data_IF_508896725044
#
_entry.id   IF_508896725044
#
_cell.length_a   1.000
_cell.length_b   1.000
_cell.length_c   1.000
_cell.angle_alpha   90.00
_cell.angle_beta   90.00
_cell.angle_gamma   90.00
#
_symmetry.space_group_name_H-M   'P 1'
#
loop_
_entity.id
_entity.type
_entity.pdbx_description
1 polymer ?
#
# COMPACT_ATOMS: atom_id res chain seq x y z
N UNK A 1 -4.34 -35.52 -14.98
CA UNK A 1 -2.87 -35.65 -14.69
C UNK A 1 -3.16 -36.90 -14.53
N UNK A 2 -1.99 -37.52 -15.08
CA UNK A 2 -1.88 -39.21 -15.61
C UNK A 2 -0.80 -39.68 -14.19
N UNK A 3 -1.21 -40.85 -13.42
CA UNK A 3 0.00 -41.14 -12.46
C UNK A 3 1.23 -41.34 -12.94
N UNK A 4 1.61 -41.48 -14.36
CA UNK A 4 2.66 -41.22 -15.10
C UNK A 4 3.75 -39.97 -14.56
N UNK A 5 2.89 -39.32 -14.74
CA UNK A 5 3.66 -38.18 -14.79
C UNK A 5 4.01 -37.10 -13.36
N UNK A 6 3.70 -37.80 -12.56
CA UNK A 6 3.49 -38.36 -11.08
C UNK A 6 5.06 -38.80 -10.68
N UNK A 7 4.89 -39.83 -11.13
CA UNK A 7 5.94 -41.12 -10.82
C UNK A 7 7.09 -40.80 -11.60
N UNK A 8 7.24 -39.89 -12.08
CA UNK A 8 8.50 -39.03 -13.18
C UNK A 8 9.17 -37.59 -12.68
N UNK A 9 8.16 -37.30 -11.40
CA UNK A 9 8.77 -36.19 -10.60
C UNK A 9 9.38 -36.05 -9.46
N UNK A 10 8.85 -37.31 -9.26
CA UNK A 10 9.54 -38.30 -7.92
C UNK A 10 10.45 -39.35 -8.07
N UNK A 11 11.31 -39.06 -7.88
CA UNK A 11 12.73 -40.60 -7.49
C UNK A 11 13.32 -40.09 -5.62
N UNK A 12 12.75 -41.39 -5.38
CA UNK A 12 12.77 -41.61 -3.74
C UNK A 12 12.09 -41.59 -2.52
N UNK A 13 10.83 -41.51 -2.74
CA UNK A 13 9.77 -41.65 -2.13
C UNK A 13 8.84 -40.08 -2.02
N UNK A 14 9.59 -39.67 -2.36
CA UNK A 14 8.89 -37.84 -2.10
C UNK A 14 7.27 -38.13 -2.52
N UNK A 15 6.43 -37.23 -1.92
CA UNK A 15 5.06 -36.99 -1.90
C UNK A 15 4.93 -36.09 -3.83
N UNK A 16 4.53 -36.20 -4.55
CA UNK A 16 3.95 -36.25 -6.07
C UNK A 16 3.54 -35.36 -5.90
N UNK A 17 2.38 -34.97 -5.42
CA UNK A 17 1.43 -33.91 -5.46
C UNK A 17 2.08 -32.36 -4.82
N UNK A 18 2.43 -32.81 -3.62
CA UNK A 18 3.59 -31.70 -3.10
C UNK A 18 4.57 -31.18 -3.85
N UNK A 19 5.57 -31.98 -4.48
CA UNK A 19 6.60 -31.33 -5.39
C UNK A 19 6.03 -30.81 -6.53
N UNK A 20 4.67 -31.34 -7.15
CA UNK A 20 3.60 -30.76 -8.46
C UNK A 20 3.28 -29.33 -8.29
N UNK A 21 3.25 -29.08 -6.77
CA UNK A 21 2.27 -27.85 -6.40
C UNK A 21 3.54 -27.01 -6.48
N UNK A 22 4.82 -27.13 -5.79
CA UNK A 22 6.03 -26.42 -5.72
C UNK A 22 6.29 -25.89 -7.14
N UNK A 23 6.59 -26.63 -8.17
CA UNK A 23 7.46 -27.11 -9.46
C UNK A 23 6.63 -26.43 -10.40
N UNK A 24 5.41 -26.07 -10.51
CA UNK A 24 4.59 -25.84 -11.21
C UNK A 24 5.02 -24.75 -11.72
N UNK A 25 5.13 -24.02 -10.79
CA UNK A 25 4.77 -22.32 -11.16
C UNK A 25 5.93 -21.43 -11.04
N UNK A 26 7.00 -22.90 -10.90
CA UNK A 26 8.26 -22.18 -11.71
C UNK A 26 9.28 -21.39 -12.64
N UNK A 27 10.28 -20.64 -12.41
CA UNK A 27 10.79 -20.34 -13.78
C UNK A 27 11.29 -20.99 -14.52
N UNK A 28 11.95 -22.29 -14.12
CA UNK A 28 12.74 -23.31 -15.08
C UNK A 28 11.15 -23.80 -15.52
N UNK A 29 10.06 -24.20 -14.92
CA UNK A 29 8.67 -24.79 -15.66
C UNK A 29 7.82 -23.88 -16.28
N UNK A 30 8.38 -22.82 -16.79
CA UNK A 30 7.63 -21.70 -17.58
C UNK A 30 7.60 -22.04 -19.36
N UNK A 31 6.93 -22.30 -19.88
CA UNK A 31 7.06 -22.68 -21.62
C UNK A 31 6.05 -21.53 -22.32
N UNK A 32 6.81 -20.57 -23.43
CA UNK A 32 5.79 -20.19 -23.76
C UNK A 32 5.39 -20.80 -25.32
N UNK A 33 3.71 -21.32 -25.08
CA UNK A 33 3.15 -21.84 -26.24
C UNK A 33 1.93 -21.63 -27.04
N UNK A 34 1.67 -21.12 -27.81
CA UNK A 34 0.41 -21.27 -28.52
C UNK A 34 -0.47 -22.21 -28.68
N UNK A 35 0.18 -23.58 -27.78
CA UNK A 35 -0.95 -24.44 -28.10
C UNK A 35 -1.34 -25.01 -26.86
N UNK A 36 -1.39 -24.57 -25.52
CA UNK A 36 -1.21 -25.19 -23.91
C UNK A 36 -2.67 -25.90 -24.11
N UNK A 37 -3.56 -25.78 -24.86
CA UNK A 37 -4.44 -26.40 -25.00
C UNK A 37 -4.60 -27.83 -25.10
N UNK A 38 -3.90 -28.11 -26.08
CA UNK A 38 -3.61 -29.36 -26.89
C UNK A 38 -2.38 -30.32 -26.12
N UNK A 39 -2.04 -30.01 -25.28
CA UNK A 39 -0.77 -30.78 -24.19
C UNK A 39 -1.76 -30.98 -23.24
N UNK A 40 -2.35 -30.89 -22.89
CA UNK A 40 -2.85 -31.56 -21.61
C UNK A 40 -3.27 -32.98 -21.47
N UNK A 41 -2.57 -33.48 -20.34
CA UNK A 41 -2.30 -35.00 -19.49
C UNK A 41 -1.52 -35.68 -20.04
N UNK A 42 -0.31 -35.52 -21.24
CA UNK A 42 0.78 -36.28 -21.58
C UNK A 42 1.85 -36.56 -20.90
N UNK A 43 2.31 -37.64 -21.12
CA UNK A 43 3.59 -38.00 -20.65
C UNK A 43 4.93 -37.16 -21.14
N UNK A 44 5.78 -37.02 -20.86
CA UNK A 44 7.05 -36.06 -20.75
C UNK A 44 7.93 -36.56 -22.31
N UNK A 45 7.39 -38.02 -22.34
CA UNK A 45 8.43 -38.66 -23.72
C UNK A 45 7.38 -37.46 -25.30
N UNK A 46 5.62 -38.18 -25.14
CA UNK A 46 5.21 -37.07 -25.96
C UNK A 46 4.91 -35.50 -25.79
N UNK A 47 5.51 -35.07 -25.00
CA UNK A 47 5.52 -33.31 -24.88
C UNK A 47 6.70 -33.20 -25.36
N UNK A 48 8.18 -34.26 -25.72
CA UNK A 48 9.30 -33.72 -25.69
C UNK A 48 9.42 -33.89 -27.20
N UNK A 49 8.38 -34.61 -27.56
CA UNK A 49 8.45 -34.81 -29.45
C UNK A 49 7.32 -33.20 -29.93
N UNK A 50 6.92 -32.74 -29.37
CA UNK A 50 6.03 -31.22 -29.70
C UNK A 50 7.02 -30.37 -29.26
N UNK A 51 7.41 -30.29 -28.23
CA UNK A 51 8.20 -29.10 -27.79
C UNK A 51 9.38 -28.91 -28.93
N UNK A 52 10.19 -30.06 -29.12
CA UNK A 52 11.29 -30.46 -30.04
C UNK A 52 10.90 -29.62 -31.68
N UNK A 53 9.40 -29.33 -32.01
CA UNK A 53 9.19 -28.85 -32.92
C UNK A 53 8.87 -27.47 -32.48
N UNK A 54 8.85 -26.83 -31.97
CA UNK A 54 8.48 -25.51 -31.13
C UNK A 54 9.65 -24.84 -32.39
N UNK A 55 9.13 -23.30 -32.52
CA UNK A 55 9.86 -22.27 -33.09
C UNK A 55 10.68 -21.48 -31.81
N UNK A 56 10.36 -21.88 -30.90
CA UNK A 56 11.74 -21.14 -29.82
C UNK A 56 12.49 -21.45 -29.20
N UNK A 57 13.89 -21.23 -29.00
CA UNK A 57 15.06 -21.95 -28.82
C UNK A 57 14.71 -22.43 -27.10
N UNK A 58 14.53 -21.81 -26.22
CA UNK A 58 13.92 -22.12 -25.02
C UNK A 58 12.75 -23.48 -24.63
N UNK A 59 11.93 -23.42 -25.98
CA UNK A 59 11.22 -24.89 -25.85
C UNK A 59 12.22 -26.28 -26.38
N UNK A 60 12.97 -25.79 -27.30
CA UNK A 60 13.37 -26.77 -27.82
C UNK A 60 15.24 -27.30 -26.53
N UNK A 61 15.29 -26.74 -25.67
CA UNK A 61 16.15 -26.97 -24.39
C UNK A 61 15.62 -27.98 -23.74
N UNK A 62 14.23 -27.77 -23.70
CA UNK A 62 13.39 -28.38 -22.63
C UNK A 62 13.20 -30.27 -23.52
N UNK A 63 12.92 -30.04 -24.68
CA UNK A 63 13.17 -31.26 -25.32
C UNK A 63 14.68 -32.20 -25.84
N UNK A 64 15.73 -31.44 -25.23
CA UNK A 64 16.80 -32.04 -25.45
C UNK A 64 17.33 -32.82 -24.03
N UNK A 65 16.00 -32.50 -23.19
CA UNK A 65 16.48 -33.46 -21.74
C UNK A 65 16.00 -34.94 -21.39
N UNK A 66 16.40 -35.98 -21.30
CA UNK A 66 15.92 -37.45 -21.59
C UNK A 66 14.70 -37.32 -20.41
N UNK A 67 14.88 -36.57 -19.84
CA UNK A 67 13.66 -36.81 -18.16
C UNK A 67 13.90 -35.02 -17.98
N UNK A 68 12.53 -34.83 -17.05
CA UNK A 68 12.00 -33.43 -17.17
C UNK A 68 10.89 -33.82 -15.34
N UNK A 69 12.32 -33.89 -14.31
CA UNK A 69 11.51 -33.66 -13.00
C UNK A 69 12.30 -32.17 -12.12
N UNK A 70 12.22 -32.43 -10.92
CA UNK A 70 12.67 -31.22 -9.70
C UNK A 70 13.93 -30.77 -10.26
N UNK A 71 15.21 -31.79 -10.57
CA UNK A 71 16.61 -31.08 -10.83
C UNK A 71 16.73 -30.10 -12.15
N UNK A 72 15.95 -31.17 -13.09
CA UNK A 72 16.21 -30.34 -14.47
C UNK A 72 15.10 -28.83 -14.68
N UNK A 73 14.20 -28.81 -13.58
CA UNK A 73 13.30 -27.40 -13.70
C UNK A 73 14.18 -27.19 -12.90
N UNK A 74 15.13 -27.18 -11.86
CA UNK A 74 15.56 -26.14 -10.53
C UNK A 74 16.69 -25.77 -11.65
N UNK A 75 17.80 -26.62 -12.45
CA UNK A 75 18.99 -26.56 -12.89
C UNK A 75 18.71 -25.57 -14.17
N UNK A 76 17.61 -25.76 -14.47
CA UNK A 76 17.09 -24.58 -15.93
C UNK A 76 16.59 -23.85 -15.19
N UNK A 77 15.63 -22.82 -14.29
CA UNK A 77 15.42 -22.02 -13.32
C UNK A 77 16.89 -21.18 -13.26
N UNK A 78 17.64 -21.89 -12.56
CA UNK A 78 19.36 -21.32 -12.15
C UNK A 78 19.40 -20.62 -14.06
N UNK A 79 19.86 -21.10 -15.11
CA UNK A 79 20.37 -20.61 -16.31
C UNK A 79 19.26 -19.69 -16.90
N UNK A 80 18.25 -19.79 -16.42
CA UNK A 80 17.01 -18.38 -16.86
C UNK A 80 17.30 -16.97 -16.29
N UNK A 81 17.60 -17.39 -15.04
CA UNK A 81 18.06 -16.19 -13.93
C UNK A 81 18.92 -15.69 -14.35
N UNK A 82 20.55 -16.47 -14.41
CA UNK A 82 21.57 -16.10 -14.85
C UNK A 82 21.95 -15.07 -16.33
N UNK A 83 21.12 -16.07 -17.50
CA UNK A 83 20.47 -14.92 -19.05
C UNK A 83 20.14 -14.00 -18.49
N UNK A 84 18.82 -13.45 -17.47
CA UNK A 84 18.22 -12.45 -17.31
C UNK A 84 19.08 -11.68 -16.78
N UNK A 85 19.90 -11.26 -15.87
CA UNK A 85 21.21 -10.49 -15.19
C UNK A 85 21.86 -10.45 -16.77
N UNK A 86 22.37 -11.23 -17.30
CA UNK A 86 22.84 -10.92 -18.48
C UNK A 86 22.31 -10.48 -19.53
N UNK A 87 21.72 -10.15 -19.64
CA UNK A 87 20.39 -9.64 -20.52
C UNK A 87 19.78 -8.20 -20.20
N UNK A 88 19.74 -8.25 -18.90
CA UNK A 88 19.66 -6.88 -18.73
C UNK A 88 19.98 -6.71 -17.16
N UNK A 89 20.98 -6.16 -17.17
CA UNK A 89 22.10 -5.67 -16.43
C UNK A 89 21.71 -4.44 -15.63
N UNK A 90 21.54 -4.34 -14.30
CA UNK A 90 20.72 -3.66 -13.04
C UNK A 90 22.31 -2.24 -13.36
N UNK A 91 21.54 -0.64 -12.77
CA UNK A 91 21.72 0.36 -13.34
C UNK A 91 23.48 0.29 -12.59
N UNK A 92 24.52 0.52 -13.18
CA UNK A 92 25.85 0.78 -12.58
C UNK A 92 25.96 1.03 -11.66
N UNK A 93 26.05 0.60 -10.38
CA UNK A 93 25.68 0.93 -8.87
C UNK A 93 27.65 1.01 -9.01
N UNK A 94 28.31 2.00 -9.32
CA UNK A 94 29.73 1.81 -8.64
C UNK A 94 29.49 2.88 -7.47
N UNK A 95 29.38 1.68 -6.43
CA UNK A 95 28.93 1.96 -5.29
C UNK A 95 28.43 0.84 -4.12
N UNK A 96 28.03 -0.11 -4.48
CA UNK A 96 27.47 -1.27 -3.44
C UNK A 96 28.67 -2.45 -3.63
N UNK A 97 29.55 -2.98 -2.10
CA UNK A 97 29.87 -3.24 -2.06
C UNK A 97 29.38 -4.61 -1.95
N UNK A 98 29.75 -6.22 -1.62
CA UNK A 98 29.95 -7.63 -2.00
C UNK A 98 29.00 -7.39 -0.63
N UNK A 99 27.77 -8.96 -1.37
CA UNK A 99 26.87 -9.21 -0.43
C UNK A 99 27.44 -9.16 1.08
N UNK A 100 26.24 -8.40 1.53
CA UNK A 100 26.66 -8.03 2.90
C UNK A 100 25.05 -8.29 3.44
N UNK A 101 24.81 -8.72 5.06
CA UNK A 101 23.32 -8.36 5.82
C UNK A 101 22.76 -7.52 5.16
N UNK A 102 21.18 -8.08 5.27
CA UNK A 102 19.98 -7.26 5.04
C UNK A 102 20.61 -5.60 6.02
N UNK A 103 20.36 -4.81 5.12
CA UNK A 103 20.22 -3.43 5.70
C UNK A 103 19.25 -2.82 6.20
N UNK A 104 19.08 -3.17 7.59
CA UNK A 104 18.03 -2.82 8.38
C UNK A 104 17.83 -1.23 8.90
N UNK A 105 18.64 -0.36 8.45
CA UNK A 105 18.76 0.90 8.62
C UNK A 105 17.22 1.30 8.37
N UNK A 106 16.74 1.30 7.41
CA UNK A 106 15.63 1.76 7.46
C UNK A 106 14.24 1.52 8.16
N UNK A 107 14.30 0.12 8.52
CA UNK A 107 13.27 -0.67 9.50
C UNK A 107 13.64 -0.10 11.03
N UNK A 108 14.89 0.56 11.43
CA UNK A 108 15.02 0.80 12.41
C UNK A 108 14.45 2.53 12.42
N UNK A 109 15.17 3.15 11.74
CA UNK A 109 14.86 4.35 11.50
C UNK A 109 12.88 4.70 11.56
N UNK A 110 12.50 3.86 10.46
CA UNK A 110 10.79 3.80 10.58
C UNK A 110 10.36 3.43 11.95
N UNK A 111 10.46 2.35 12.53
CA UNK A 111 10.05 2.08 14.23
C UNK A 111 10.37 3.19 14.52
N UNK A 112 11.56 3.99 14.43
CA UNK A 112 11.68 4.51 15.54
C UNK A 112 10.96 6.03 15.70
N UNK A 113 10.56 6.32 14.27
CA UNK A 113 9.59 7.49 14.04
C UNK A 113 8.34 7.55 14.27
N UNK A 114 7.82 6.00 14.68
CA UNK A 114 6.23 6.11 14.63
C UNK A 114 6.10 7.36 16.40
N UNK A 115 4.83 8.27 15.50
CA UNK A 115 4.28 9.08 16.56
C UNK A 115 3.86 8.11 17.69
N UNK A 116 4.16 8.69 18.90
CA UNK A 116 3.30 8.49 20.54
C UNK A 116 1.90 8.30 20.05
N UNK A 117 1.25 7.56 20.72
CA UNK A 117 0.03 6.57 20.73
C UNK A 117 -0.90 6.38 19.18
N UNK A 118 0.26 5.38 18.41
CA UNK A 118 0.11 5.02 17.16
C UNK A 118 0.85 3.15 17.40
N UNK A 119 0.59 2.90 16.18
CA UNK A 119 1.03 1.27 15.73
C UNK A 119 1.58 1.18 14.18
N UNK A 120 2.34 -0.04 13.82
CA UNK A 120 2.13 -0.54 12.55
C UNK A 120 2.46 -1.36 12.19
N UNK A 121 1.91 -2.20 10.75
CA UNK A 121 2.12 -3.85 10.87
C UNK A 121 3.37 -3.99 10.60
N UNK A 122 3.52 -5.39 10.75
CA UNK A 122 4.74 -6.06 10.21
C UNK A 122 4.94 -6.24 8.06
N UNK A 123 3.68 -5.72 7.71
CA UNK A 123 3.27 -5.76 6.31
C UNK A 123 4.08 -4.38 5.97
N UNK A 124 3.44 -3.56 6.71
CA UNK A 124 3.54 -2.04 6.23
C UNK A 124 4.96 -2.28 6.26
N UNK A 125 5.76 -2.48 7.40
CA UNK A 125 7.46 -2.23 7.52
C UNK A 125 8.26 -3.01 6.78
N UNK A 126 7.61 -4.28 6.67
CA UNK A 126 7.99 -5.52 5.40
C UNK A 126 8.20 -4.63 3.82
N UNK A 127 6.76 -3.83 3.20
CA UNK A 127 6.93 -3.01 1.99
C UNK A 127 7.59 -1.50 2.23
N UNK A 128 7.46 -1.05 3.27
CA UNK A 128 8.74 -0.08 3.02
C UNK A 128 10.24 -0.11 2.78
N UNK A 129 10.28 -1.79 3.03
CA UNK A 129 11.64 -1.87 3.09
C UNK A 129 12.11 -3.02 1.86
N UNK A 130 11.22 -3.38 0.97
CA UNK A 130 10.97 -3.95 0.25
C UNK A 130 11.60 -5.76 0.69
N UNK A 131 10.94 -6.16 1.51
CA UNK A 131 10.71 -7.22 2.30
C UNK A 131 9.77 -7.95 2.43
N UNK A 132 9.90 -9.16 3.24
CA UNK A 132 8.48 -9.78 3.56
C UNK A 132 7.91 -9.51 5.15
N UNK A 133 7.06 -9.70 5.97
CA UNK A 133 6.66 -9.85 7.32
C UNK A 133 7.56 -10.67 8.05
N UNK A 134 7.68 -11.62 7.16
CA UNK A 134 8.51 -13.02 8.47
C UNK A 134 9.97 -12.66 9.07
N UNK A 135 10.88 -12.16 8.05
CA UNK A 135 12.05 -11.72 8.07
C UNK A 135 12.39 -10.31 8.78
N UNK A 136 11.13 -9.25 9.03
CA UNK A 136 11.10 -7.98 9.50
C UNK A 136 10.93 -9.03 11.18
N UNK A 137 9.58 -9.67 11.20
CA UNK A 137 9.19 -10.40 12.62
C UNK A 137 10.67 -10.85 13.41
N UNK A 138 11.58 -12.03 12.73
CA UNK A 138 12.28 -12.35 13.07
C UNK A 138 13.35 -11.12 13.77
N UNK A 139 13.94 -10.54 12.54
CA UNK A 139 14.88 -9.36 13.43
C UNK A 139 14.23 -8.42 14.22
N UNK A 140 13.11 -8.06 14.50
CA UNK A 140 12.54 -7.67 16.00
C UNK A 140 12.29 -7.71 17.55
N UNK A 141 12.57 -9.51 16.98
CA UNK A 141 12.61 -9.99 17.51
C UNK A 141 13.95 -11.10 18.33
N UNK A 142 14.97 -10.20 17.93
CA UNK A 142 15.94 -10.94 18.19
C UNK A 142 17.15 -10.04 17.96
N UNK A 143 17.06 -8.56 17.45
CA UNK A 143 17.85 -7.10 17.88
C UNK A 143 16.69 -6.02 18.76
N UNK A 144 17.54 -5.64 19.70
CA UNK A 144 16.91 -4.48 20.02
C UNK A 144 16.65 -3.24 19.23
N UNK A 145 15.43 -2.75 18.96
CA UNK A 145 14.87 -1.95 17.91
C UNK A 145 13.86 -1.08 19.05
N UNK A 146 13.94 0.44 18.66
CA UNK A 146 13.36 1.27 19.67
C UNK A 146 11.96 1.45 19.18
N UNK A 147 10.90 0.68 19.77
CA UNK A 147 9.01 1.07 19.77
C UNK A 147 8.74 -0.49 18.94
N UNK A 148 9.84 -1.40 19.08
CA UNK A 148 9.30 -2.49 18.36
C UNK A 148 8.30 -3.43 18.85
N UNK A 149 7.42 -3.21 19.91
CA UNK A 149 6.40 -3.42 20.66
C UNK A 149 5.06 -2.69 19.63
N UNK A 150 5.10 -1.53 19.29
CA UNK A 150 4.56 -1.03 18.42
C UNK A 150 4.12 -1.83 16.98
N UNK A 151 4.82 -2.44 16.94
CA UNK A 151 4.97 -3.26 15.53
C UNK A 151 4.02 -4.75 15.75
N UNK A 152 2.83 -4.78 15.07
CA UNK A 152 1.56 -5.63 15.32
C UNK A 152 1.38 -6.68 13.90
N UNK A 153 0.31 -7.25 14.16
CA UNK A 153 -0.16 -8.08 12.93
C UNK A 153 -0.94 -7.06 12.29
N UNK A 154 -1.46 -7.15 11.21
CA UNK A 154 -2.39 -6.59 10.21
C UNK A 154 -3.52 -6.20 10.87
N UNK A 155 -3.91 -7.21 11.40
CA UNK A 155 -5.36 -7.04 12.54
C UNK A 155 -5.17 -6.02 13.49
N UNK A 156 -4.25 -5.65 13.58
CA UNK A 156 -4.32 -4.41 15.21
C UNK A 156 -3.77 -5.23 16.15
N UNK A 157 -3.31 -7.01 16.10
CA UNK A 157 -3.07 -7.50 17.07
C UNK A 157 -2.02 -8.05 17.74
N UNK A 158 -1.18 -7.92 18.85
CA UNK A 158 -0.32 -8.44 19.24
C UNK A 158 0.58 -9.80 18.65
N UNK A 159 1.43 -10.33 18.58
CA UNK A 159 1.90 -11.16 17.71
C UNK A 159 2.00 -12.22 19.10
N UNK A 160 1.27 -13.71 18.82
CA UNK A 160 1.21 -14.34 19.84
C UNK A 160 2.54 -15.11 20.29
N UNK A 161 3.98 -15.15 19.34
CA UNK A 161 5.25 -14.54 19.65
C UNK A 161 6.14 -13.79 20.29
N UNK A 162 5.36 -12.55 20.64
CA UNK A 162 5.81 -11.54 20.92
C UNK A 162 6.99 -11.78 22.12
N UNK A 163 8.12 -11.25 22.28
CA UNK A 163 8.66 -11.23 23.39
C UNK A 163 9.49 -10.31 23.62
N UNK A 164 9.71 -9.46 24.99
CA UNK A 164 10.56 -8.65 24.75
C UNK A 164 12.12 -8.60 24.37
N UNK A 165 13.15 -8.51 23.75
CA UNK A 165 14.28 -8.63 23.25
C UNK A 165 15.35 -8.99 24.59
N UNK A 166 15.37 -7.28 25.52
CA UNK A 166 15.54 -7.73 26.70
C UNK A 166 14.87 -8.81 27.67
N UNK A 167 15.76 -10.10 27.72
CA UNK A 167 15.10 -11.04 28.99
C UNK A 167 14.84 -10.43 30.33
N UNK A 168 15.04 -9.84 30.96
CA UNK A 168 14.98 -9.33 31.83
C UNK A 168 13.31 -8.64 32.33
N UNK A 169 13.50 -8.41 30.78
CA UNK A 169 11.94 -7.60 30.95
C UNK A 169 10.18 -8.48 30.85
N UNK A 170 9.87 -8.50 31.58
CA UNK A 170 8.53 -9.29 32.31
C UNK A 170 7.34 -8.06 31.95
N UNK A 171 7.34 -6.88 31.89
CA UNK A 171 6.43 -6.44 31.71
C UNK A 171 4.96 -6.82 30.48
N UNK A 172 4.14 -6.82 30.87
CA UNK A 172 2.75 -6.92 29.59
C UNK A 172 3.15 -6.09 28.94
N UNK A 173 2.91 -6.64 27.31
CA UNK A 173 2.82 -5.42 26.60
C UNK A 173 1.57 -4.62 26.08
N UNK A 174 0.30 -5.59 26.16
CA UNK A 174 -0.71 -4.95 26.17
C UNK A 174 -1.23 -3.82 26.98
N UNK A 175 -0.04 -3.59 28.45
CA UNK A 175 -0.43 -2.56 29.35
C UNK A 175 0.59 -1.35 29.10
N UNK A 176 1.41 -1.66 28.45
CA UNK A 176 2.77 -0.92 27.71
C UNK A 176 1.95 -0.36 26.81
N UNK A 177 1.41 -0.60 25.94
CA UNK A 177 0.84 -0.17 24.83
C UNK A 177 -0.56 0.89 25.00
N UNK A 178 -1.30 0.12 25.90
CA UNK A 178 -2.34 1.04 26.74
C UNK A 178 -1.74 2.05 27.08
N UNK A 179 -0.72 2.30 28.20
CA UNK A 179 0.19 2.93 28.72
C UNK A 179 0.44 4.16 27.59
N UNK A 180 1.10 3.65 27.05
CA UNK A 180 1.46 5.05 25.55
C UNK A 180 0.51 5.46 24.83
N UNK A 181 -0.79 5.28 25.28
CA UNK A 181 -2.00 5.71 24.24
C UNK A 181 -2.72 4.78 23.55
N UNK A 182 -2.51 4.05 23.14
CA UNK A 182 -2.52 2.86 22.17
C UNK A 182 -3.83 2.69 22.93
N UNK A 183 -5.16 2.33 21.82
CA UNK A 183 -6.56 1.87 22.01
C UNK A 183 -6.99 0.37 21.76
N UNK A 184 -7.38 -0.48 22.69
CA UNK A 184 -8.01 -1.87 22.01
C UNK A 184 -9.19 -1.93 21.96
N UNK A 185 -9.82 -2.82 21.00
CA UNK A 185 -11.25 -3.12 21.03
C UNK A 185 -11.43 -4.10 22.18
N UNK A 186 -12.44 -4.90 22.26
CA UNK A 186 -12.87 -6.03 23.18
C UNK A 186 -12.27 -7.36 22.80
N UNK A 187 -12.33 -7.52 21.70
CA UNK A 187 -11.07 -8.94 20.96
C UNK A 187 -9.51 -8.52 20.91
N UNK A 188 -9.34 -7.47 21.81
CA UNK A 188 -7.81 -7.40 21.38
C UNK A 188 -7.28 -6.93 20.72
N UNK A 189 -7.86 -5.93 19.65
CA UNK A 189 -7.35 -5.37 18.20
C UNK A 189 -7.03 -3.86 19.00
N UNK A 190 -5.68 -3.24 18.14
CA UNK A 190 -5.66 -2.09 18.34
C UNK A 190 -6.13 -1.50 17.00
N UNK A 191 -6.35 0.00 17.46
CA UNK A 191 -7.91 0.96 17.01
C UNK A 191 -6.87 0.78 15.27
N UNK A 192 -7.89 0.86 14.25
CA UNK A 192 -7.49 1.07 12.84
C UNK A 192 -6.88 2.91 12.53
N UNK A 193 -7.72 3.32 13.50
CA UNK A 193 -7.44 4.72 13.43
C UNK A 193 -6.08 5.48 13.86
N UNK A 194 -5.52 4.45 14.24
CA UNK A 194 -3.71 4.70 14.87
C UNK A 194 -2.79 3.86 14.45
N UNK A 195 -3.25 3.54 13.51
CA UNK A 195 -2.01 2.56 12.47
C UNK A 195 -1.62 3.13 11.26
N UNK A 196 -0.33 3.45 11.52
CA UNK A 196 0.47 4.36 10.47
C UNK A 196 1.01 2.83 9.35
N UNK A 197 0.68 3.40 8.35
CA UNK A 197 0.90 2.77 6.55
C UNK A 197 2.77 2.95 6.56
N UNK A 198 2.85 1.90 5.76
CA UNK A 198 3.74 1.93 5.03
C UNK A 198 4.13 3.32 4.00
N UNK A 199 3.27 3.80 3.54
CA UNK A 199 3.32 5.04 2.78
C UNK A 199 3.57 6.18 3.98
N UNK A 200 2.60 6.41 4.98
CA UNK A 200 3.09 7.20 6.49
C UNK A 200 4.38 7.19 6.89
N UNK A 201 4.78 6.01 7.08
CA UNK A 201 6.10 5.59 7.60
C UNK A 201 7.20 6.52 6.77
N UNK A 202 7.04 6.45 5.23
CA UNK A 202 7.80 7.06 4.16
C UNK A 202 7.87 8.61 4.84
N UNK A 203 6.68 8.93 4.79
CA UNK A 203 6.73 10.69 4.91
C UNK A 203 7.39 11.42 5.75
N UNK A 204 7.17 10.36 7.13
CA UNK A 204 7.48 10.66 8.49
C UNK A 204 9.34 10.59 8.22
N UNK A 205 9.70 9.67 7.31
CA UNK A 205 11.55 9.81 7.66
C UNK A 205 11.64 10.67 5.70
N UNK A 206 10.75 11.41 5.26
CA UNK A 206 10.91 12.52 4.41
C UNK A 206 11.41 11.66 3.10
N UNK A 207 10.94 10.39 2.98
CA UNK A 207 11.40 9.58 2.03
C UNK A 207 10.19 9.91 0.93
N UNK A 208 10.72 10.12 -0.24
CA UNK A 208 9.98 10.56 -1.58
C UNK A 208 8.85 9.08 -1.51
N UNK A 209 7.98 9.48 -1.29
CA UNK A 209 6.50 8.25 -1.83
C UNK A 209 5.36 9.13 -1.87
N UNK A 210 5.01 9.22 -2.97
CA UNK A 210 3.81 9.45 -3.45
C UNK A 210 2.85 10.55 -3.45
N UNK A 211 3.40 11.34 -2.39
CA UNK A 211 2.92 12.76 -2.28
C UNK A 211 3.89 13.79 -4.06
N UNK A 212 4.84 12.97 -3.68
CA UNK A 212 5.33 13.39 -5.23
C UNK A 212 4.19 13.14 -6.63
N UNK A 213 3.84 12.16 -6.73
CA UNK A 213 2.75 11.68 -7.41
C UNK A 213 1.75 12.82 -7.06
N UNK A 214 1.04 12.75 -6.19
CA UNK A 214 0.01 14.14 -6.20
C UNK A 214 0.09 15.49 -6.24
N UNK A 215 1.08 15.87 -5.96
CA UNK A 215 1.90 16.98 -6.68
C UNK A 215 2.11 16.92 -8.28
N UNK A 216 3.11 15.88 -8.50
CA UNK A 216 2.75 16.10 -10.01
C UNK A 216 1.37 15.84 -10.67
N UNK A 217 0.48 15.35 -10.34
CA UNK A 217 -0.98 15.32 -11.11
C UNK A 217 -1.37 16.49 -10.81
N UNK A 218 -1.10 16.90 -10.26
CA UNK A 218 -1.15 18.38 -9.89
C UNK A 218 -0.45 19.48 -11.08
N UNK A 219 0.59 19.48 -11.03
CA UNK A 219 1.78 20.48 -12.13
C UNK A 219 1.67 19.68 -13.78
N UNK A 220 0.62 18.78 -14.06
CA UNK A 220 -0.02 18.97 -15.33
C UNK A 220 -0.44 19.92 -15.96
N UNK A 221 0.10 20.85 -16.28
CA UNK A 221 -0.34 22.13 -17.12
C UNK A 221 -0.80 22.18 -18.48
N UNK A 222 -1.43 21.05 -18.92
CA UNK A 222 -2.19 20.38 -20.07
C UNK A 222 -4.18 20.41 -18.98
N UNK A 223 -4.62 21.05 -19.52
CA UNK A 223 -6.05 21.29 -19.51
C UNK A 223 -6.94 20.03 -20.54
N UNK A 224 -7.05 19.00 -19.53
CA UNK A 224 -7.95 17.99 -19.84
C UNK A 224 -9.26 18.45 -20.24
N UNK A 225 -9.51 17.65 -21.51
CA UNK A 225 -10.87 17.55 -22.75
C UNK A 225 -11.77 17.58 -21.57
N UNK A 226 -12.95 18.47 -21.50
CA UNK A 226 -13.85 18.50 -21.37
C UNK A 226 -14.34 16.45 -20.88
N UNK A 227 -13.93 15.71 -22.00
CA UNK A 227 -14.62 14.24 -22.39
C UNK A 227 -13.80 13.78 -20.92
N UNK A 228 -12.29 14.28 -21.04
CA UNK A 228 -11.34 12.79 -20.56
C UNK A 228 -11.67 12.96 -18.81
N UNK A 229 -12.32 14.54 -18.19
CA UNK A 229 -13.08 14.82 -17.32
C UNK A 229 -13.86 14.06 -16.92
N UNK A 230 -15.01 13.34 -17.37
CA UNK A 230 -16.50 13.17 -17.21
C UNK A 230 -15.97 11.39 -17.21
N UNK A 231 -14.96 10.89 -18.06
CA UNK A 231 -14.55 9.51 -17.89
C UNK A 231 -13.77 9.35 -16.78
N UNK A 232 -12.76 10.18 -16.08
CA UNK A 232 -11.89 10.29 -14.67
C UNK A 232 -13.64 10.73 -13.54
N UNK A 233 -13.98 11.17 -13.85
CA UNK A 233 -15.03 11.47 -12.75
C UNK A 233 -16.23 9.81 -13.08
N UNK A 234 -16.52 9.50 -13.87
CA UNK A 234 -17.58 8.30 -14.21
C UNK A 234 -16.88 6.83 -13.31
N UNK A 235 -15.79 6.80 -13.76
CA UNK A 235 -14.61 6.16 -13.13
C UNK A 235 -14.41 6.07 -11.98
N UNK A 236 -14.47 7.49 -10.98
CA UNK A 236 -13.67 7.46 -9.63
C UNK A 236 -15.79 7.18 -9.01
N UNK A 237 -16.99 7.73 -9.66
CA UNK A 237 -17.92 7.49 -9.35
C UNK A 237 -18.53 6.06 -9.17
N UNK A 238 -17.73 5.47 -10.13
CA UNK A 238 -18.25 3.47 -10.35
C UNK A 238 -17.29 2.89 -9.02
N UNK A 239 -16.10 3.49 -8.98
CA UNK A 239 -14.94 2.38 -8.21
C UNK A 239 -15.57 2.94 -6.82
N UNK A 240 -15.94 4.39 -6.40
CA UNK A 240 -16.62 4.43 -4.92
C UNK A 240 -17.61 3.61 -4.82
N UNK A 241 -19.06 3.72 -5.95
CA UNK A 241 -20.23 2.76 -5.57
C UNK A 241 -19.51 1.13 -5.26
N UNK A 242 -18.69 0.91 -6.14
CA UNK A 242 -18.40 -0.39 -5.84
C UNK A 242 -17.59 -0.80 -4.68
N UNK A 243 -17.21 0.06 -3.86
CA UNK A 243 -16.14 -0.30 -2.79
C UNK A 243 -16.99 0.15 -1.21
N UNK A 244 -17.79 0.96 -1.49
CA UNK A 244 -18.49 1.52 -0.40
C UNK A 244 -19.82 1.74 -0.21
N UNK A 245 -20.17 1.26 -1.72
CA UNK A 245 -22.05 1.21 -1.74
C UNK A 245 -22.37 2.56 -2.02
N UNK A 246 -23.79 2.33 -2.51
CA UNK A 246 -24.55 3.59 -2.98
C UNK A 246 -24.68 4.65 -2.51
N UNK A 247 -25.45 4.63 -1.14
CA UNK A 247 -25.12 5.79 -0.04
C UNK A 247 -24.53 6.32 0.41
N UNK A 248 -22.83 5.88 0.65
CA UNK A 248 -22.04 6.67 0.45
C UNK A 248 -21.06 7.82 -0.24
N UNK A 249 -21.26 6.56 -1.65
CA UNK A 249 -21.24 7.45 -3.36
C UNK A 249 -21.99 8.27 -2.88
N UNK A 250 -23.52 8.35 -2.86
CA UNK A 250 -24.20 9.63 -3.48
C UNK A 250 -23.87 10.51 -2.26
N UNK A 251 -23.65 10.42 -0.81
CA UNK A 251 -23.48 11.26 0.21
C UNK A 251 -21.85 12.08 -0.32
N UNK A 252 -20.89 11.31 -0.67
CA UNK A 252 -19.30 11.95 -1.42
C UNK A 252 -19.93 12.93 -2.75
N UNK A 253 -20.60 12.84 -3.72
CA UNK A 253 -20.81 13.30 -4.55
C UNK A 253 -21.71 14.57 -4.13
N UNK A 254 -22.58 14.43 -3.18
CA UNK A 254 -23.62 15.73 -2.75
C UNK A 254 -22.14 16.68 -2.16
N UNK A 255 -21.21 16.36 -1.30
CA UNK A 255 -20.72 16.84 -0.84
C UNK A 255 -19.66 17.55 -1.96
N UNK A 256 -19.49 17.23 -2.75
CA UNK A 256 -18.76 17.68 -4.36
C UNK A 256 -19.17 18.61 -5.06
N UNK A 257 -19.93 18.21 -4.98
CA UNK A 257 -21.56 19.50 -5.48
C UNK A 257 -21.86 20.37 -4.83
N UNK A 258 -21.91 20.24 -3.57
CA UNK A 258 -21.88 21.15 -2.59
C UNK A 258 -20.59 22.17 -2.68
N UNK A 259 -19.05 21.38 -2.44
CA UNK A 259 -17.97 22.39 -3.16
C UNK A 259 -18.10 23.53 -4.42
N UNK A 260 -18.29 22.18 -5.27
CA UNK A 260 -18.58 23.21 -6.32
C UNK A 260 -19.28 24.76 -6.28
N UNK A 261 -20.91 24.31 -5.60
CA UNK A 261 -21.58 25.81 -5.75
C UNK A 261 -20.93 26.57 -4.89
N UNK A 262 -20.12 26.59 -3.69
CA UNK A 262 -19.45 27.46 -3.68
C UNK A 262 -18.19 28.07 -3.97
N UNK A 263 -17.81 28.04 -5.15
CA UNK A 263 -17.05 28.08 -6.59
C UNK A 263 -15.63 27.61 -6.25
N UNK A 264 -15.25 26.26 -5.26
CA UNK A 264 -14.23 25.50 -5.61
C UNK A 264 -14.22 24.44 -6.44
N UNK A 265 -13.07 24.10 -7.40
CA UNK A 265 -12.91 22.77 -8.51
C UNK A 265 -12.97 21.60 -8.18
N UNK A 266 -12.94 20.57 -8.70
CA UNK A 266 -12.53 19.28 -8.59
C UNK A 266 -11.69 18.45 -9.25
N UNK A 267 -10.54 17.85 -9.11
CA UNK A 267 -9.38 17.56 -9.41
C UNK A 267 -9.59 16.01 -9.33
N UNK A 268 -9.68 15.44 -10.41
CA UNK A 268 -9.93 13.75 -10.21
C UNK A 268 -8.20 13.37 -10.55
N UNK A 269 -8.17 12.28 -10.29
CA UNK A 269 -6.49 11.27 -9.85
C UNK A 269 -6.51 10.80 -11.56
N UNK A 270 -5.13 10.64 -11.80
CA UNK A 270 -5.25 10.31 -13.11
C UNK A 270 -4.65 8.25 -13.10
N UNK A 271 -4.49 8.35 -12.34
CA UNK A 271 -3.96 6.45 -12.06
C UNK A 271 -5.33 5.70 -12.06
N UNK A 272 -5.03 4.43 -11.73
CA UNK A 272 -5.78 3.49 -12.04
C UNK A 272 -7.01 3.65 -10.87
N UNK A 273 -5.90 3.68 -9.88
CA UNK A 273 -6.92 4.19 -8.53
C UNK A 273 -7.81 4.93 -8.62
N UNK A 274 -8.99 5.58 -8.64
CA UNK A 274 -9.34 6.86 -9.38
C UNK A 274 -9.39 7.44 -7.80
N UNK A 275 -9.49 8.55 -8.13
CA UNK A 275 -9.39 9.43 -6.58
C UNK A 275 -10.10 10.64 -7.43
N UNK A 276 -10.48 12.02 -6.21
CA UNK A 276 -11.23 13.23 -6.38
C UNK A 276 -11.04 13.59 -5.28
N UNK A 277 -10.18 15.24 -5.57
CA UNK A 277 -10.14 16.18 -4.46
C UNK A 277 -10.82 17.72 -4.64
N UNK A 278 -11.80 17.74 -3.84
CA UNK A 278 -12.01 18.97 -4.00
C UNK A 278 -11.34 20.24 -3.49
N UNK A 279 -10.87 21.07 -4.96
CA UNK A 279 -9.68 22.02 -4.69
C UNK A 279 -9.93 23.39 -5.09
N UNK A 280 -9.45 24.31 -4.24
CA UNK A 280 -9.50 25.20 -4.26
C UNK A 280 -7.89 26.45 -4.93
N UNK A 281 -8.05 27.26 -5.56
CA UNK A 281 -6.57 27.90 -5.95
C UNK A 281 -6.39 29.72 -5.26
N UNK A 282 -5.66 29.11 -4.57
CA UNK A 282 -5.14 30.78 -3.91
C UNK A 282 -3.71 31.01 -4.41
N UNK A 283 -3.24 32.54 -4.91
CA UNK A 283 -2.49 32.82 -5.56
C UNK A 283 -1.64 31.66 -6.37
N UNK A 284 -1.05 30.77 -6.18
CA UNK A 284 -0.01 30.10 -7.25
C UNK A 284 -0.11 28.48 -6.54
N UNK A 285 -0.80 28.29 -5.53
CA UNK A 285 -1.43 27.18 -4.65
C UNK A 285 -2.18 26.42 -4.51
N UNK A 286 -2.16 25.32 -5.52
CA UNK A 286 -3.80 24.45 -5.32
C UNK A 286 -3.89 23.76 -3.66
N UNK A 287 -4.99 24.02 -3.11
CA UNK A 287 -5.47 23.89 -1.35
C UNK A 287 -6.54 22.84 -1.77
N UNK A 288 -6.40 21.65 -0.80
CA UNK A 288 -7.85 21.25 -0.82
C UNK A 288 -7.31 20.53 0.67
N UNK A 289 -8.22 20.17 1.33
CA UNK A 289 -8.69 19.72 2.84
C UNK A 289 -8.70 18.23 3.00
N UNK A 290 -9.21 17.47 2.00
CA UNK A 290 -9.80 16.48 2.05
C UNK A 290 -9.63 15.78 0.36
N UNK A 291 -9.41 14.58 0.41
CA UNK A 291 -8.98 13.36 -1.03
C UNK A 291 -9.77 12.60 -1.02
N UNK A 292 -10.66 11.90 -1.85
CA UNK A 292 -11.70 10.84 -1.95
C UNK A 292 -11.15 9.78 -2.67
N UNK A 293 -10.75 8.68 -2.16
CA UNK A 293 -10.56 7.17 -2.56
C UNK A 293 -11.90 6.18 -3.01
N UNK A 294 -11.91 4.98 -3.51
CA UNK A 294 -12.80 4.14 -3.26
C UNK A 294 -13.49 3.85 -2.33
N UNK A 295 -12.39 3.94 -0.62
CA UNK A 295 -13.19 3.05 0.33
C UNK A 295 -13.06 4.64 1.06
N UNK A 296 -11.95 5.48 1.11
CA UNK A 296 -11.33 6.25 2.52
C UNK A 296 -11.41 7.52 1.81
N UNK A 297 -11.89 8.58 2.31
CA UNK A 297 -11.19 10.03 2.55
C UNK A 297 -10.24 10.70 3.30
N UNK A 298 -9.08 10.79 2.86
CA UNK A 298 -7.66 11.09 3.30
C UNK A 298 -7.93 12.67 3.35
N UNK A 299 -7.09 13.27 4.49
CA UNK A 299 -7.14 14.53 5.42
C UNK A 299 -5.60 14.49 5.36
N UNK A 300 -4.90 15.54 4.27
CA UNK A 300 -3.72 15.43 3.63
C UNK A 300 -2.85 16.83 4.68
N UNK A 301 -2.83 16.33 6.35
CA UNK A 301 -2.15 17.21 7.12
C UNK A 301 -0.52 17.44 6.71
N UNK A 302 0.17 16.27 6.29
CA UNK A 302 1.48 16.70 5.49
C UNK A 302 1.25 17.60 4.67
N UNK A 303 0.98 17.89 3.86
CA UNK A 303 0.62 18.68 2.28
C UNK A 303 0.21 20.26 3.11
N UNK A 304 -0.36 20.36 4.36
CA UNK A 304 -1.56 21.35 4.29
C UNK A 304 -0.27 22.13 5.61
N UNK A 305 0.54 21.21 6.23
CA UNK A 305 1.68 22.18 7.04
C UNK A 305 2.64 22.89 6.18
N UNK A 306 2.73 22.42 5.09
CA UNK A 306 3.94 23.15 3.77
C UNK A 306 2.63 24.65 3.57
N UNK A 307 1.96 25.06 3.83
CA UNK A 307 1.00 25.99 2.65
C UNK A 307 0.40 26.70 3.63
N UNK A 308 -0.10 28.09 3.54
CA UNK A 308 -0.33 28.90 4.34
C UNK A 308 -1.85 28.50 4.14
N UNK A 309 -3.06 29.16 4.99
CA UNK A 309 -2.50 29.39 6.75
C UNK A 309 -2.41 28.09 7.36
N UNK A 310 -2.26 26.92 6.77
CA UNK A 310 -2.25 25.63 7.59
C UNK A 310 -1.13 25.25 7.84
N UNK A 311 0.30 26.16 7.71
CA UNK A 311 1.42 25.98 7.94
C UNK A 311 1.71 26.60 9.56
N UNK A 312 0.19 26.95 10.03
CA UNK A 312 0.09 27.53 11.54
C UNK A 312 -0.78 25.75 11.75
N UNK A 313 0.19 25.45 13.28
CA UNK A 313 -0.14 24.20 13.96
C UNK A 313 -1.68 24.47 14.48
N UNK A 314 -1.59 25.42 15.13
CA UNK A 314 -3.21 25.53 15.27
C UNK A 314 -4.86 25.48 14.31
N UNK A 315 -4.22 26.27 13.50
CA UNK A 315 -5.35 25.64 12.63
C UNK A 315 -5.43 24.28 11.91
N UNK A 316 -4.65 23.68 11.78
CA UNK A 316 -4.26 22.30 12.00
C UNK A 316 -5.62 21.53 12.68
N UNK A 317 -4.88 21.50 13.95
CA UNK A 317 -5.68 21.40 15.10
C UNK A 317 -7.29 21.83 15.21
N UNK A 318 -7.51 23.15 14.84
CA UNK A 318 -8.98 23.14 14.78
C UNK A 318 -9.93 22.73 13.86
N UNK A 319 -8.64 21.87 12.38
CA UNK A 319 -9.19 21.30 11.55
C UNK A 319 -9.52 20.33 12.41
N UNK A 320 -8.83 19.47 12.74
CA UNK A 320 -8.85 17.98 13.10
C UNK A 320 -10.14 18.14 14.28
N UNK A 321 -10.22 18.93 15.11
CA UNK A 321 -10.75 19.38 16.28
C UNK A 321 -12.68 19.17 15.14
N UNK A 322 -12.55 20.08 14.39
CA UNK A 322 -13.70 20.23 13.57
C UNK A 322 -13.95 18.53 13.02
N UNK A 323 -13.71 18.32 12.68
CA UNK A 323 -13.67 16.96 12.09
C UNK A 323 -13.84 16.03 12.79
N UNK A 324 -13.14 16.29 13.82
CA UNK A 324 -13.59 15.07 15.47
C UNK A 324 -15.09 15.35 15.59
N UNK A 325 -15.91 15.94 15.94
CA UNK A 325 -17.05 16.67 16.26
C UNK A 325 -17.96 15.68 15.54
N UNK A 326 -17.48 15.12 14.40
CA UNK A 326 -18.57 13.71 13.73
C UNK A 326 -18.85 12.82 14.30
N UNK A 327 -19.26 12.23 14.55
CA UNK A 327 -20.06 10.93 15.37
C UNK A 327 -19.01 9.44 14.84
N UNK A 328 -18.07 8.88 15.31
CA UNK A 328 -17.56 7.91 15.10
C UNK A 328 -16.60 8.13 14.08
N UNK A 329 -15.98 9.73 13.87
CA UNK A 329 -14.80 9.97 13.26
C UNK A 329 -13.50 10.10 14.56
N UNK A 330 -12.38 9.75 14.87
CA UNK A 330 -11.61 9.89 15.76
C UNK A 330 -9.97 10.03 14.96
N UNK A 331 -9.34 11.77 14.53
CA UNK A 331 -8.16 11.73 14.62
C UNK A 331 -7.60 11.95 15.25
N UNK A 332 -6.32 10.77 15.81
CA UNK A 332 -5.74 11.27 16.75
C UNK A 332 -4.69 12.32 16.88
N UNK A 333 -4.34 13.29 17.67
CA UNK A 333 -3.71 14.51 17.43
C UNK A 333 -2.32 14.12 16.79
N UNK A 334 -1.88 12.70 16.87
CA UNK A 334 -0.39 11.99 16.48
C UNK A 334 -0.57 12.52 14.66
N UNK A 335 -1.41 12.47 14.24
CA UNK A 335 -1.56 12.58 12.82
C UNK A 335 -1.90 14.01 12.13
N UNK A 336 -1.30 14.96 13.00
CA UNK A 336 -1.97 16.18 13.03
C UNK A 336 -0.45 16.76 11.63
N UNK A 337 0.39 15.61 11.36
CA UNK A 337 1.09 16.11 10.44
C UNK A 337 1.36 15.13 8.94
N UNK A 338 -0.11 13.75 9.22
CA UNK A 338 0.18 12.87 8.51
C UNK A 338 -1.42 12.99 7.18
N UNK A 339 -1.16 11.54 7.04
CA UNK A 339 -2.77 11.37 6.20
C UNK A 339 -3.26 10.63 6.83
N UNK A 340 -4.32 11.28 8.23
CA UNK A 340 -5.34 10.46 8.80
C UNK A 340 -6.44 10.02 7.57
N UNK A 341 -7.51 9.35 8.07
CA UNK A 341 -8.09 8.80 6.59
C UNK A 341 -9.72 8.62 7.15
N UNK A 342 -11.52 8.58 7.26
CA UNK A 342 -12.22 8.88 7.20
C UNK A 342 -12.52 7.61 6.47
N UNK A 343 -13.43 6.83 6.33
CA UNK A 343 -14.18 5.50 5.80
C UNK A 343 -15.73 6.17 5.17
N UNK A 344 -15.42 6.27 3.64
CA UNK A 344 -16.50 6.93 2.71
C UNK A 344 -18.01 6.25 3.57
N UNK A 345 -17.90 5.39 3.77
CA UNK A 345 -19.36 4.48 4.64
C UNK A 345 -19.67 5.43 5.66
N UNK A 346 -18.97 6.39 6.44
CA UNK A 346 -19.25 6.98 7.74
C UNK A 346 -20.39 8.05 7.18
N UNK A 347 -20.04 8.96 6.05
CA UNK A 347 -20.50 9.91 4.99
C UNK A 347 -22.15 10.07 4.94
N UNK A 348 -22.26 8.39 5.32
CA UNK A 348 -23.75 7.87 4.98
C UNK A 348 -24.94 8.38 6.26
N UNK A 349 -23.93 8.55 7.14
CA UNK A 349 -24.53 9.44 8.12
C UNK A 349 -24.91 10.77 8.09
N UNK A 350 -26.11 11.26 8.03
CA UNK A 350 -26.21 13.18 7.84
C UNK A 350 -25.39 13.51 9.42
N UNK A 351 -25.34 13.08 10.22
CA UNK A 351 -24.48 13.78 11.10
C UNK A 351 -22.83 14.05 10.93
N UNK A 352 -22.45 12.91 10.23
CA UNK A 352 -21.13 12.69 10.13
C UNK A 352 -20.79 13.92 8.58
N UNK A 353 -21.78 13.44 7.56
CA UNK A 353 -22.03 14.54 6.81
C UNK A 353 -21.81 15.99 6.88
N UNK A 354 -22.54 16.33 7.58
CA UNK A 354 -22.97 17.53 8.07
C UNK A 354 -21.33 18.28 8.56
N UNK A 355 -21.16 17.55 9.25
CA UNK A 355 -19.60 18.14 10.01
C UNK A 355 -18.62 18.48 9.03
N UNK A 356 -18.38 16.95 8.09
CA UNK A 356 -17.73 17.17 6.88
C UNK A 356 -18.16 18.58 6.27
N UNK A 357 -19.27 18.50 5.87
CA UNK A 357 -19.49 19.88 5.12
C UNK A 357 -19.22 21.32 5.36
N UNK A 358 -19.39 21.28 6.62
CA UNK A 358 -19.06 22.60 7.73
C UNK A 358 -17.40 22.27 8.15
N UNK A 359 -16.88 21.65 7.72
CA UNK A 359 -15.22 21.43 7.86
C UNK A 359 -14.78 21.98 6.00
N UNK A 360 -15.33 21.83 5.51
CA UNK A 360 -15.21 22.41 4.02
C UNK A 360 -15.03 23.90 3.84
N UNK A 361 -16.68 24.03 4.00
CA UNK A 361 -16.87 25.75 4.61
C UNK A 361 -15.90 26.21 4.70
N UNK A 362 -15.70 25.86 6.33
CA UNK A 362 -14.70 26.76 7.15
C UNK A 362 -12.99 26.34 6.99
N UNK A 363 -12.91 25.61 5.74
CA UNK A 363 -11.40 25.47 4.98
C UNK A 363 -11.99 26.59 3.94
N UNK A 364 -12.51 26.85 3.20
CA UNK A 364 -12.78 27.58 1.98
C UNK A 364 -12.80 28.64 2.50
N UNK A 365 -13.57 29.17 3.23
CA UNK A 365 -13.33 30.35 3.84
C UNK A 365 -11.98 31.08 4.52
N UNK A 366 -11.52 30.05 5.35
CA UNK A 366 -10.36 30.66 5.91
C UNK A 366 -8.90 30.97 5.11
N UNK A 367 -9.14 29.48 4.10
CA UNK A 367 -7.86 30.15 2.70
C UNK A 367 -8.35 31.13 2.04
N UNK A 368 -9.31 31.98 1.60
CA UNK A 368 -9.76 32.58 1.05
C UNK A 368 -9.65 33.88 2.10
N UNK A 369 -9.99 34.24 3.10
CA UNK A 369 -9.83 35.31 3.98
C UNK A 369 -8.11 35.00 4.17
N UNK A 370 -7.65 34.72 4.14
CA UNK A 370 -5.85 34.47 4.30
C UNK A 370 -5.75 35.40 3.21
N UNK A 371 -5.54 34.87 2.14
CA UNK A 371 -5.25 35.19 0.78
C UNK A 371 -5.44 36.54 0.70
N UNK A 372 -7.03 36.94 0.50
CA UNK A 372 -6.75 38.64 0.93
C UNK A 372 -6.61 39.42 1.97
N UNK A 373 -5.54 39.01 2.79
CA UNK A 373 -4.88 39.21 3.43
C UNK A 373 -3.41 39.58 3.17
N UNK A 374 -2.80 38.90 2.16
CA UNK A 374 -1.47 38.98 1.40
C UNK A 374 -1.42 39.61 0.10
N UNK A 375 -2.77 39.83 -0.38
CA UNK A 375 -2.83 40.77 -1.76
C UNK A 375 -3.25 42.32 -1.24
#
# INVERSE_FOLDING_TARGET
>A
MTADWLSELSHGGDDADLLHRQLVHTLGNLTLSGYNSELSNNSFAAKRHQLGQSGLVMNREIAACERWGKAEILARADRIADRAIAIWPGPEESGRGSAASRDWTLLHSAVAALPAATWTSYSDVAELIGSHPVPVGVHLATVPVLNAHRVLSRSGQVSESFRWTDPDDDRDVHEVLRAEGIVFDDAGRASADQHITAREIAELLGLPIAADLAETEAAGDGSLSPQALTTLEERFLHQLNEASGPQAAGAVQRLLEHWRSRGGELQYGTSANASCAPIIKVGRQTMYVIRFYAKTAEIPFSVLRKRKPFDDPALREELRQRLNDAPGVDIPVAKLELYPSIKNTQLANIAVFDVVVAALDWFMATVTASDEQEG
#
